data_IF_804113534056
#
_entry.id   IF_804113534056
#
_cell.length_a   1.000
_cell.length_b   1.000
_cell.length_c   1.000
_cell.angle_alpha   90.00
_cell.angle_beta   90.00
_cell.angle_gamma   90.00
#
_symmetry.space_group_name_H-M   'P 1'
#
loop_
_entity.id
_entity.type
_entity.pdbx_description
1 polymer ?
#
# COMPACT_ATOMS: atom_id res chain seq x y z
N UNK A 1 -14.30 17.12 2.45
CA UNK A 1 -13.01 17.01 2.26
C UNK A 1 -12.22 15.65 0.98
N UNK A 2 -11.65 15.75 0.55
CA UNK A 2 -11.20 14.85 -0.59
C UNK A 2 -9.75 14.39 0.16
N UNK A 3 -9.07 13.30 0.34
CA UNK A 3 -8.10 12.76 0.48
C UNK A 3 -7.65 12.12 -0.45
N UNK A 4 -6.48 11.52 -1.19
CA UNK A 4 -6.16 10.43 -2.21
C UNK A 4 -4.65 9.72 -1.22
N UNK A 5 -4.87 8.59 -0.99
CA UNK A 5 -3.87 7.59 -0.70
C UNK A 5 -3.33 6.97 -1.39
N UNK A 6 -1.94 7.02 -1.85
CA UNK A 6 -1.29 6.11 -2.78
C UNK A 6 -0.19 5.04 -1.84
N UNK A 7 0.36 4.32 -2.78
CA UNK A 7 1.69 3.75 -2.64
C UNK A 7 1.76 2.22 -3.22
N UNK A 8 2.77 1.33 -2.85
CA UNK A 8 3.17 0.08 -3.42
C UNK A 8 2.00 -0.58 -2.97
N UNK A 9 2.13 -2.19 -3.18
CA UNK A 9 1.10 -3.04 -2.46
C UNK A 9 1.90 -3.82 -1.51
N UNK A 10 0.91 -4.28 -0.14
CA UNK A 10 1.65 -4.89 0.79
C UNK A 10 1.94 -3.24 1.70
N UNK A 11 1.91 -2.20 1.08
CA UNK A 11 2.41 -0.98 1.97
C UNK A 11 1.80 -0.58 3.36
N UNK A 12 0.42 -1.06 3.35
CA UNK A 12 -0.40 -0.21 4.14
C UNK A 12 -0.85 0.65 4.10
N UNK A 13 -1.31 0.99 2.90
CA UNK A 13 -2.30 2.01 2.29
C UNK A 13 -3.14 1.92 2.80
N UNK A 14 -3.79 0.83 2.90
CA UNK A 14 -6.07 0.12 2.86
C UNK A 14 -5.81 0.60 4.38
N UNK A 15 -4.91 0.24 6.05
CA UNK A 15 -5.16 0.50 7.01
C UNK A 15 -5.14 1.98 7.62
N UNK A 16 -3.95 2.49 6.85
CA UNK A 16 -3.82 4.01 6.72
C UNK A 16 -5.19 4.37 6.21
N UNK A 17 -5.68 4.58 5.04
CA UNK A 17 -6.77 5.13 4.87
C UNK A 17 -8.59 4.66 5.53
N UNK A 18 -8.42 3.53 5.78
CA UNK A 18 -9.58 3.13 6.79
C UNK A 18 -9.56 3.88 8.01
N UNK A 19 -7.97 4.34 8.85
CA UNK A 19 -7.97 5.23 9.81
C UNK A 19 -8.59 6.69 10.01
N UNK A 20 -7.70 7.19 8.50
CA UNK A 20 -8.23 8.45 8.35
C UNK A 20 -10.21 8.75 8.47
N UNK A 21 -10.59 7.61 7.19
CA UNK A 21 -12.21 7.71 7.23
C UNK A 21 -12.72 7.50 8.29
N UNK A 22 -12.12 6.72 9.22
CA UNK A 22 -13.08 5.99 10.29
C UNK A 22 -12.83 7.34 11.56
N UNK A 23 -12.00 8.23 11.40
CA UNK A 23 -11.83 9.52 12.50
C UNK A 23 -12.52 10.55 12.04
N UNK A 24 -12.70 10.86 10.80
CA UNK A 24 -13.28 11.81 10.29
C UNK A 24 -15.00 11.39 10.22
N UNK A 25 -15.38 10.01 10.03
CA UNK A 25 -16.79 9.58 10.81
C UNK A 25 -17.10 10.16 12.06
N UNK A 26 -16.39 9.72 12.74
CA UNK A 26 -16.33 9.51 14.20
C UNK A 26 -16.66 10.86 14.53
N UNK A 27 -15.52 12.36 14.15
CA UNK A 27 -15.44 13.69 14.76
C UNK A 27 -17.07 14.00 13.59
N UNK A 28 -17.36 13.65 13.02
CA UNK A 28 -18.48 14.51 11.90
C UNK A 28 -19.74 13.60 12.52
N UNK A 29 -20.04 12.48 12.81
CA UNK A 29 -21.06 11.87 13.06
C UNK A 29 -22.11 10.69 12.27
N UNK A 30 -20.95 10.85 11.23
CA UNK A 30 -21.51 10.62 9.78
C UNK A 30 -21.72 8.78 9.38
N UNK A 31 -22.47 8.21 8.92
CA UNK A 31 -22.10 6.80 8.47
C UNK A 31 -21.10 6.92 7.32
N UNK A 32 -20.39 5.76 7.89
CA UNK A 32 -19.45 5.14 6.67
C UNK A 32 -19.56 3.90 5.81
N UNK A 33 -18.93 4.36 4.99
CA UNK A 33 -19.18 3.74 3.93
C UNK A 33 -18.03 3.06 3.03
N UNK A 34 -17.66 2.18 2.50
CA UNK A 34 -16.35 1.22 1.87
C UNK A 34 -17.66 0.87 0.50
N UNK A 35 -17.02 1.83 -0.33
CA UNK A 35 -17.01 1.47 -1.89
C UNK A 35 -15.43 0.48 -2.53
N UNK A 36 -15.79 -1.11 -2.80
CA UNK A 36 -15.18 -2.08 -2.49
C UNK A 36 -15.09 -2.27 -4.59
N UNK A 37 -13.79 -2.18 -5.35
CA UNK A 37 -14.09 -2.37 -6.60
C UNK A 37 -13.07 -3.21 -7.04
N UNK A 38 -12.88 -4.55 -6.37
CA UNK A 38 -12.30 -5.63 -6.47
C UNK A 38 -13.25 -6.30 -6.86
N UNK A 39 -13.12 -6.86 -8.31
CA UNK A 39 -14.04 -8.26 -8.60
C UNK A 39 -13.73 -9.66 -8.06
N UNK A 40 -14.83 -10.31 -7.69
CA UNK A 40 -14.66 -11.56 -6.78
C UNK A 40 -14.31 -12.41 -7.82
N UNK A 41 -12.83 -12.63 -8.51
CA UNK A 41 -12.87 -13.47 -10.07
C UNK A 41 -11.36 -14.31 -9.11
N UNK A 42 -11.75 -15.89 -9.20
CA UNK A 42 -10.61 -16.92 -8.14
C UNK A 42 -10.18 -16.51 -6.98
N UNK A 43 -10.05 -18.28 -6.45
CA UNK A 43 -9.65 -18.13 -5.00
C UNK A 43 -8.86 -16.96 -4.25
N UNK A 44 -7.82 -16.76 -5.37
CA UNK A 44 -6.55 -15.61 -4.58
C UNK A 44 -8.09 -14.48 -3.93
N UNK A 45 -8.10 -13.70 -4.97
CA UNK A 45 -9.27 -12.63 -5.24
C UNK A 45 -9.86 -12.66 -3.81
N UNK A 46 -11.16 -13.91 -3.56
CA UNK A 46 -12.04 -14.75 -3.22
C UNK A 46 -11.46 -14.56 -1.41
N UNK A 47 -10.22 -14.70 -1.23
CA UNK A 47 -9.40 -14.41 -0.19
C UNK A 47 -8.85 -13.47 0.65
N UNK A 48 -8.67 -12.82 -0.60
CA UNK A 48 -8.45 -10.93 0.06
C UNK A 48 -9.44 -10.62 0.52
N UNK A 49 -10.41 -10.35 -0.43
CA UNK A 49 -12.05 -9.90 0.40
C UNK A 49 -11.82 -10.30 1.60
N UNK A 50 -12.26 -11.50 1.71
CA UNK A 50 -12.74 -12.20 2.69
C UNK A 50 -11.55 -11.50 4.03
N UNK A 51 -9.97 -11.27 3.59
CA UNK A 51 -9.36 -10.81 4.85
C UNK A 51 -9.55 -8.99 4.68
N UNK A 52 -10.11 -8.59 3.67
CA UNK A 52 -10.50 -6.84 4.28
C UNK A 52 -11.85 -7.01 4.63
N UNK A 53 -12.87 -7.72 4.70
CA UNK A 53 -13.96 -8.14 5.58
C UNK A 53 -14.14 -8.10 6.60
N UNK A 54 -12.83 -8.95 7.15
CA UNK A 54 -12.42 -9.56 8.75
C UNK A 54 -11.71 -8.15 9.50
N UNK A 55 -10.78 -7.55 8.76
CA UNK A 55 -10.53 -6.23 8.99
C UNK A 55 -11.23 -4.67 9.45
N UNK A 56 -12.24 -5.00 8.68
CA UNK A 56 -13.18 -3.96 9.36
C UNK A 56 -14.61 -4.50 9.54
N UNK A 57 -14.54 -5.61 10.07
CA UNK A 57 -16.14 -5.78 10.82
C UNK A 57 -16.68 -5.22 11.77
N UNK A 58 -15.94 -4.59 12.59
CA UNK A 58 -16.31 -4.08 13.96
C UNK A 58 -16.06 -2.58 13.98
N UNK A 59 -15.12 -1.91 12.54
CA UNK A 59 -15.29 -0.90 12.42
C UNK A 59 -16.37 0.08 11.69
N UNK A 60 -17.46 -0.46 11.62
CA UNK A 60 -19.26 0.10 11.74
C UNK A 60 -19.47 0.54 9.95
N UNK A 61 -18.52 -0.35 8.89
CA UNK A 61 -18.49 0.40 7.62
C UNK A 61 -19.79 -0.94 6.76
N UNK A 62 -20.65 0.18 6.25
CA UNK A 62 -21.24 -0.59 5.22
C UNK A 62 -20.50 -0.74 3.73
N UNK A 63 -20.96 -2.11 3.58
CA UNK A 63 -19.72 -2.49 2.17
C UNK A 63 -20.90 -1.93 0.83
N UNK A 64 -20.58 -1.27 0.30
CA UNK A 64 -20.92 -1.53 -1.43
C UNK A 64 -19.79 -1.80 -2.62
N UNK A 65 -20.69 -2.50 -3.16
CA UNK A 65 -19.60 -3.27 -4.05
C UNK A 65 -20.03 -2.31 -5.85
N UNK A 66 -18.84 -2.04 -6.17
CA UNK A 66 -18.72 -1.08 -7.25
C UNK A 66 -17.80 -0.83 -8.64
N UNK A 67 -17.94 -2.23 -9.44
CA UNK A 67 -16.88 -2.72 -9.89
C UNK A 67 -16.51 -1.89 -11.19
N UNK A 68 -17.60 -1.12 -12.22
CA UNK A 68 -17.32 -0.61 -13.04
C UNK A 68 -18.32 0.58 -13.05
N UNK A 69 -18.99 1.27 -13.62
CA UNK A 69 -19.49 2.61 -14.09
C UNK A 69 -19.79 3.30 -12.71
N UNK A 70 -18.92 3.56 -11.82
CA UNK A 70 -18.73 4.55 -10.57
C UNK A 70 -19.72 6.17 -10.60
N UNK A 71 -19.64 6.50 -11.89
CA UNK A 71 -20.97 7.34 -12.17
C UNK A 71 -22.30 7.47 -12.38
N UNK A 72 -22.79 6.61 -12.53
CA UNK A 72 -23.96 6.25 -13.11
C UNK A 72 -24.52 5.75 -11.37
N UNK A 73 -23.82 4.69 -10.32
CA UNK A 73 -23.70 4.29 -9.19
C UNK A 73 -23.54 5.37 -7.93
N UNK A 74 -23.04 6.45 -8.22
CA UNK A 74 -23.00 7.78 -7.69
C UNK A 74 -24.36 8.26 -7.81
N UNK A 75 -24.94 8.60 -8.75
CA UNK A 75 -25.54 9.80 -9.03
C UNK A 75 -27.03 9.20 -8.74
N UNK A 76 -27.36 7.55 -9.53
CA UNK A 76 -28.84 6.97 -9.49
C UNK A 76 -28.71 6.29 -8.08
N UNK A 77 -27.92 6.31 -7.09
CA UNK A 77 -27.98 5.54 -5.97
C UNK A 77 -26.71 4.13 -6.05
N UNK A 78 -26.74 3.83 -4.84
CA UNK A 78 -25.19 2.79 -5.01
C UNK A 78 -26.00 1.54 -5.06
N UNK A 79 -27.09 1.46 -4.95
CA UNK A 79 -27.83 -0.57 -5.04
C UNK A 79 -28.72 -0.25 -3.53
N UNK A 80 -28.63 -1.49 -3.06
CA UNK A 80 -29.19 -2.44 -2.31
C UNK A 80 -29.44 -1.70 -0.69
N UNK A 81 -28.21 -0.82 -0.71
CA UNK A 81 -28.01 0.14 0.81
C UNK A 81 -28.98 1.38 1.00
N UNK A 82 -30.33 0.73 1.63
CA UNK A 82 -31.27 1.62 2.09
C UNK A 82 -30.69 3.06 2.63
N UNK A 83 -29.39 2.37 3.72
CA UNK A 83 -28.72 2.71 4.41
C UNK A 83 -27.76 4.44 3.66
N UNK A 84 -27.53 4.38 2.08
CA UNK A 84 -26.71 5.25 1.51
C UNK A 84 -27.98 6.02 0.81
N UNK A 85 -29.38 5.68 0.63
CA UNK A 85 -29.83 6.47 0.26
C UNK A 85 -30.73 7.57 1.86
N UNK A 86 -31.01 6.67 3.20
CA UNK A 86 -31.19 7.72 4.16
C UNK A 86 -30.06 8.21 4.57
N UNK A 87 -28.99 8.46 5.00
CA UNK A 87 -27.74 9.07 4.65
C UNK A 87 -28.10 10.34 4.87
N UNK A 88 -28.26 11.20 5.71
CA UNK A 88 -28.25 12.65 5.44
C UNK A 88 -26.72 13.24 5.13
N UNK A 89 -25.81 12.82 5.90
CA UNK A 89 -24.17 13.06 5.20
C UNK A 89 -23.62 11.94 5.73
N UNK A 90 -22.57 11.90 4.67
CA UNK A 90 -21.41 10.10 4.07
C UNK A 90 -20.13 10.48 4.44
N UNK A 91 -19.37 9.50 4.98
CA UNK A 91 -17.93 9.34 4.75
C UNK A 91 -17.35 8.03 4.28
N UNK A 92 -17.14 8.38 2.93
CA UNK A 92 -16.68 7.41 2.08
C UNK A 92 -15.16 6.86 1.96
N UNK A 93 -14.63 5.43 2.16
CA UNK A 93 -13.52 4.95 1.38
C UNK A 93 -14.00 4.08 0.25
N UNK A 94 -13.03 4.63 -0.98
CA UNK A 94 -13.16 3.96 -2.40
C UNK A 94 -11.70 3.22 -2.48
N UNK A 95 -11.94 2.27 -2.66
CA UNK A 95 -10.60 1.17 -2.95
C UNK A 95 -10.91 -0.04 -3.79
N UNK A 96 -10.01 0.01 -4.91
CA UNK A 96 -9.17 1.21 -5.06
C UNK A 96 -9.24 1.30 -6.64
N UNK A 97 -8.52 2.61 -6.92
CA UNK A 97 -8.76 2.73 -8.39
C UNK A 97 -7.51 2.08 -9.46
N UNK A 98 -7.03 1.60 -8.98
CA UNK A 98 -6.26 0.17 -9.87
C UNK A 98 -7.06 -0.83 -10.26
N UNK A 99 -7.93 -1.00 -9.56
CA UNK A 99 -8.75 -2.03 -9.70
C UNK A 99 -10.15 -1.83 -10.46
N UNK A 100 -10.40 -0.34 -10.53
CA UNK A 100 -11.39 0.30 -10.90
C UNK A 100 -11.13 1.07 -12.23
N UNK A 101 -9.64 0.95 -13.05
CA UNK A 101 -9.19 0.95 -13.80
C UNK A 101 -9.47 0.26 -14.76
N UNK A 102 -8.59 -1.04 -14.18
CA UNK A 102 -8.72 -2.05 -14.60
C UNK A 102 -10.16 -2.57 -15.05
N UNK A 103 -11.35 -2.43 -14.42
CA UNK A 103 -12.26 -3.69 -14.89
C UNK A 103 -12.58 -2.33 -16.19
N UNK A 104 -12.80 -1.51 -15.61
CA UNK A 104 -13.24 -0.09 -17.01
C UNK A 104 -12.41 -0.67 -17.84
N UNK A 105 -10.99 -0.88 -18.12
CA UNK A 105 -10.28 -1.29 -19.47
C UNK A 105 -11.08 -2.74 -19.74
N UNK A 106 -11.03 -3.47 -19.21
CA UNK A 106 -10.87 -4.81 -19.31
C UNK A 106 -12.14 -5.40 -19.53
N UNK A 107 -13.38 -4.80 -18.52
CA UNK A 107 -14.53 -5.64 -18.42
C UNK A 107 -15.45 -5.59 -19.67
N UNK A 108 -16.40 -6.17 -19.89
CA UNK A 108 -17.26 -6.22 -21.51
C UNK A 108 -18.10 -4.83 -21.01
N UNK A 109 -18.80 -4.44 -19.87
CA UNK A 109 -19.49 -2.94 -19.40
C UNK A 109 -18.26 -2.30 -18.77
N UNK A 110 -17.05 -2.13 -19.13
CA UNK A 110 -16.06 -1.35 -18.63
C UNK A 110 -16.59 -0.02 -19.87
N UNK A 111 -15.55 0.99 -19.62
CA UNK A 111 -15.57 2.10 -20.57
C UNK A 111 -14.24 2.42 -22.17
N UNK A 112 -13.74 1.14 -21.07
CA UNK A 112 -12.57 0.61 -22.10
C UNK A 112 -11.85 1.97 -23.01
N UNK A 113 -11.53 2.88 -23.94
CA UNK A 113 -10.45 3.88 -24.06
C UNK A 113 -11.00 4.87 -23.42
N UNK A 114 -12.07 5.24 -22.99
CA UNK A 114 -12.84 6.20 -22.38
C UNK A 114 -12.55 5.97 -20.69
N UNK A 115 -11.58 5.08 -20.10
CA UNK A 115 -11.52 4.18 -18.67
C UNK A 115 -11.34 5.88 -17.85
N UNK A 116 -10.29 6.45 -18.48
CA UNK A 116 -9.66 7.75 -17.56
C UNK A 116 -10.76 8.76 -17.43
N UNK A 117 -11.48 9.09 -18.38
CA UNK A 117 -12.97 9.84 -18.07
C UNK A 117 -13.73 9.34 -17.05
N UNK A 118 -14.27 8.09 -17.49
CA UNK A 118 -15.19 7.82 -16.72
C UNK A 118 -14.93 7.43 -14.79
N UNK A 119 -13.78 7.06 -14.67
CA UNK A 119 -12.90 6.92 -13.31
C UNK A 119 -13.17 8.56 -12.79
N UNK A 120 -12.82 9.50 -13.46
CA UNK A 120 -12.78 10.77 -12.84
C UNK A 120 -13.93 11.11 -12.98
N UNK A 121 -15.23 11.11 -13.92
CA UNK A 121 -16.33 11.70 -13.29
C UNK A 121 -17.02 10.29 -12.47
N UNK A 122 -17.00 9.47 -12.37
CA UNK A 122 -17.21 8.24 -10.96
C UNK A 122 -16.54 9.33 -9.80
N UNK A 123 -15.35 9.69 -9.54
CA UNK A 123 -15.24 10.00 -8.54
C UNK A 123 -15.12 11.29 -8.11
N UNK A 124 -15.58 12.40 -9.06
CA UNK A 124 -16.42 13.61 -8.83
C UNK A 124 -17.80 13.47 -8.31
N UNK A 125 -18.57 12.87 -9.02
CA UNK A 125 -19.89 12.42 -8.16
C UNK A 125 -19.59 11.82 -7.60
N UNK A 126 -18.83 10.95 -6.59
CA UNK A 126 -18.99 10.69 -5.39
C UNK A 126 -18.86 11.40 -4.10
N UNK A 127 -18.07 12.15 -4.91
CA UNK A 127 -17.39 13.46 -4.18
C UNK A 127 -18.22 14.18 -3.64
N UNK A 128 -18.94 14.75 -4.58
CA UNK A 128 -20.44 15.48 -4.58
C UNK A 128 -21.17 14.77 -4.21
N UNK A 129 -21.56 13.49 -3.43
CA UNK A 129 -22.76 13.11 -2.60
C UNK A 129 -21.46 12.59 -1.18
N UNK A 130 -20.74 12.46 -0.72
CA UNK A 130 -20.60 12.40 -0.06
C UNK A 130 -19.55 14.37 1.30
N UNK A 131 -19.51 14.05 2.21
CA UNK A 131 -18.70 15.36 2.97
C UNK A 131 -17.61 14.97 3.18
N UNK A 132 -16.93 13.38 3.03
CA UNK A 132 -15.64 12.87 3.45
C UNK A 132 -15.43 12.28 2.59
N UNK A 133 -14.54 12.29 1.73
CA UNK A 133 -13.86 11.28 0.70
C UNK A 133 -12.72 10.68 0.80
N UNK A 134 -12.07 9.57 0.81
CA UNK A 134 -11.20 9.09 1.17
C UNK A 134 -10.83 8.23 -0.23
N UNK A 135 -9.71 7.95 -1.11
CA UNK A 135 -9.46 7.22 -1.97
C UNK A 135 -8.54 6.64 -2.02
N UNK A 136 -8.33 4.87 -2.26
CA UNK A 136 -7.12 4.42 -2.21
C UNK A 136 -6.91 4.42 -3.36
N UNK A 137 -5.47 4.43 -4.42
CA UNK A 137 -4.81 4.21 -5.81
C UNK A 137 -3.76 3.57 -4.81
N UNK A 138 -2.81 3.32 -6.23
CA UNK A 138 -1.77 2.17 -6.25
C UNK A 138 -0.62 3.28 -7.10
N UNK A 139 0.47 3.15 -6.55
CA UNK A 139 1.70 3.55 -7.46
C UNK A 139 2.45 2.47 -8.13
N UNK A 140 2.08 2.14 -9.84
CA UNK A 140 2.50 1.66 -10.68
C UNK A 140 3.65 1.77 -11.78
N UNK A 141 4.15 3.04 -11.80
CA UNK A 141 4.49 3.46 -12.80
C UNK A 141 6.07 3.86 -12.25
N UNK A 142 6.46 2.70 -11.50
CA UNK A 142 8.22 3.15 -10.99
C UNK A 142 9.20 1.81 -11.87
N UNK A 143 8.61 0.74 -12.04
CA UNK A 143 8.83 -0.07 -13.14
C UNK A 143 9.37 0.38 -14.42
N UNK A 144 10.67 -0.15 -15.17
CA UNK A 144 10.72 -0.02 -16.71
C UNK A 144 10.72 -1.24 -16.99
N UNK A 145 10.15 -2.24 -17.54
CA UNK A 145 9.76 -3.73 -17.87
C UNK A 145 9.38 -3.29 -19.61
N UNK A 146 9.84 -4.37 -20.10
CA UNK A 146 9.25 -4.70 -22.06
C UNK A 146 7.72 -4.79 -21.43
N UNK A 147 6.63 -4.00 -21.37
CA UNK A 147 5.58 -3.72 -20.98
C UNK A 147 4.91 -3.73 -22.73
N UNK A 148 3.81 -4.95 -23.03
CA UNK A 148 3.20 -4.72 -23.91
C UNK A 148 2.64 -3.72 -23.85
N UNK A 149 1.88 -3.47 -25.42
CA UNK A 149 1.16 -1.76 -25.66
C UNK A 149 0.08 -1.32 -24.41
N UNK A 150 -0.68 -2.90 -24.33
CA UNK A 150 -1.77 -2.98 -23.53
C UNK A 150 -1.46 -2.35 -21.95
N UNK A 151 0.18 -3.13 -21.33
CA UNK A 151 0.78 -2.34 -20.19
C UNK A 151 0.56 -1.07 -20.39
N UNK A 152 1.36 -0.63 -21.48
CA UNK A 152 1.70 0.99 -21.35
C UNK A 152 0.55 1.88 -21.67
N UNK A 153 -0.54 1.13 -21.99
CA UNK A 153 -1.84 1.84 -22.03
C UNK A 153 -2.32 1.78 -20.50
N UNK A 154 -2.40 0.92 -19.07
CA UNK A 154 -2.67 0.96 -18.45
C UNK A 154 -2.16 2.04 -18.10
N UNK A 155 -1.11 2.06 -17.81
CA UNK A 155 0.22 2.73 -16.95
C UNK A 155 -0.22 4.07 -17.12
N UNK A 156 -0.40 4.65 -18.80
CA UNK A 156 -0.53 6.34 -19.06
C UNK A 156 -2.25 6.20 -18.25
N UNK A 157 -3.00 5.34 -18.10
CA UNK A 157 -4.46 6.09 -17.81
C UNK A 157 -4.05 5.96 -16.09
N UNK A 158 -3.57 5.23 -15.53
CA UNK A 158 -2.99 4.96 -14.12
C UNK A 158 -2.41 6.53 -13.88
N UNK A 159 -1.31 6.85 -14.52
CA UNK A 159 -0.91 8.27 -14.49
C UNK A 159 -1.66 9.40 -14.20
N UNK A 160 -2.40 9.43 -15.57
CA UNK A 160 -3.43 10.49 -15.76
C UNK A 160 -4.16 10.85 -14.78
N UNK A 161 -5.05 9.56 -14.49
CA UNK A 161 -5.87 9.02 -13.34
C UNK A 161 -5.52 9.53 -12.09
N UNK A 162 -4.10 9.45 -11.81
CA UNK A 162 -3.30 9.51 -10.18
C UNK A 162 -3.18 11.41 -10.01
N UNK A 163 -2.84 11.83 -11.39
CA UNK A 163 -2.47 13.13 -11.34
C UNK A 163 -3.53 13.63 -11.12
N UNK A 164 -4.59 13.56 -11.98
CA UNK A 164 -6.05 14.36 -11.64
C UNK A 164 -6.82 13.96 -10.17
N UNK A 165 -6.88 12.59 -9.51
CA UNK A 165 -7.01 12.86 -8.88
C UNK A 165 -6.31 13.67 -7.68
N UNK A 166 -5.00 13.72 -7.77
CA UNK A 166 -4.12 14.53 -6.58
C UNK A 166 -4.55 15.98 -6.92
N UNK A 167 -4.46 16.29 -8.11
CA UNK A 167 -5.63 17.48 -8.55
C UNK A 167 -6.74 18.28 -7.78
N UNK A 168 -7.56 16.96 -7.61
CA UNK A 168 -8.62 17.37 -7.22
C UNK A 168 -8.67 17.54 -5.23
N UNK A 169 -7.64 16.63 -5.14
CA UNK A 169 -7.45 16.23 -3.42
C UNK A 169 -7.33 17.22 -2.75
N UNK A 170 -7.62 17.87 -1.93
CA UNK A 170 -7.58 18.14 -0.55
C UNK A 170 -6.07 18.09 0.20
N UNK A 171 -5.62 17.04 0.24
CA UNK A 171 -4.57 16.16 0.66
C UNK A 171 -4.55 14.88 0.08
N UNK A 172 -2.81 15.02 -0.21
CA UNK A 172 -2.20 13.53 -0.99
C UNK A 172 -0.96 13.07 0.26
N UNK A 173 -1.01 11.48 0.33
CA UNK A 173 -0.08 10.93 1.39
C UNK A 173 0.25 9.59 0.43
N UNK A 174 1.38 9.36 0.28
CA UNK A 174 2.31 8.10 -0.25
C UNK A 174 2.51 7.61 1.10
N UNK A 175 1.93 6.06 1.49
CA UNK A 175 2.18 5.08 2.64
C UNK A 175 3.18 4.47 1.66
N UNK A 176 4.43 4.26 2.72
CA UNK A 176 6.32 3.77 2.43
C UNK A 176 5.92 2.65 3.70
N UNK A 177 5.66 1.40 3.02
CA UNK A 177 5.71 0.45 4.60
C UNK A 177 5.16 0.93 5.66
N UNK A 178 4.17 1.52 5.57
CA UNK A 178 2.90 1.66 6.87
C UNK A 178 3.49 3.13 7.13
N UNK A 179 4.93 3.87 6.80
CA UNK A 179 4.42 5.53 7.23
C UNK A 179 4.11 5.94 5.68
N UNK A 180 3.37 7.27 6.66
CA UNK A 180 2.38 8.00 5.81
C UNK A 180 3.64 8.95 5.25
N UNK A 181 3.73 9.20 4.41
CA UNK A 181 4.54 10.44 3.54
C UNK A 181 3.71 11.45 2.95
N UNK A 182 3.72 12.95 3.37
CA UNK A 182 2.54 13.77 3.50
C UNK A 182 3.27 14.20 2.13
N UNK A 183 2.16 14.40 0.91
CA UNK A 183 3.14 14.69 -0.67
C UNK A 183 2.19 16.04 -0.39
N UNK A 184 0.55 16.47 -0.46
CA UNK A 184 0.00 17.35 -0.61
C UNK A 184 -0.91 17.54 0.17
N UNK A 185 -1.00 19.04 0.93
CA UNK A 185 -2.22 19.94 1.50
C UNK A 185 -2.55 19.28 3.25
N UNK A 186 -3.07 19.50 3.99
CA UNK A 186 -3.43 18.87 5.59
C UNK A 186 -3.51 17.96 4.96
N UNK A 187 -3.14 16.92 6.00
CA UNK A 187 -3.31 15.23 6.12
C UNK A 187 -3.94 15.55 7.61
N UNK A 188 -5.01 15.10 7.89
CA UNK A 188 -5.48 15.18 9.30
C UNK A 188 -5.18 13.64 9.57
N UNK A 189 -3.59 13.53 10.25
CA UNK A 189 -2.96 12.05 10.80
C UNK A 189 -3.60 12.03 11.75
N UNK A 190 -4.38 10.16 11.99
CA UNK A 190 -4.48 9.57 13.02
C UNK A 190 -3.08 9.46 14.10
N UNK A 191 -3.03 9.30 15.20
CA UNK A 191 -1.87 9.09 16.03
C UNK A 191 -2.00 7.74 15.67
N UNK A 192 -0.98 6.86 14.73
CA UNK A 192 -0.60 5.97 15.07
C UNK A 192 -0.71 5.34 16.22
N UNK A 193 -1.64 4.31 16.39
CA UNK A 193 -1.97 3.45 17.56
C UNK A 193 -0.20 2.77 17.50
N UNK A 194 0.08 2.92 19.18
CA UNK A 194 1.57 2.21 19.34
C UNK A 194 1.08 0.47 19.36
N UNK A 195 0.23 0.07 18.59
CA UNK A 195 -0.24 -1.27 18.92
C UNK A 195 1.38 -2.34 18.69
N UNK A 196 1.10 -1.93 20.01
CA UNK A 196 2.31 -3.54 20.33
C UNK A 196 3.82 -2.78 21.19
N UNK A 197 3.64 -3.29 22.90
CA UNK A 197 4.48 -3.23 23.57
C UNK A 197 5.54 -4.16 23.03
N UNK A 198 6.54 -3.73 22.77
CA UNK A 198 7.85 -4.48 22.47
C UNK A 198 8.44 -4.31 23.51
N UNK A 199 8.92 -5.81 24.09
CA UNK A 199 10.03 -5.53 25.34
C UNK A 199 11.20 -5.46 24.83
N UNK A 200 11.63 -4.37 24.68
CA UNK A 200 12.96 -4.28 24.26
C UNK A 200 13.39 -2.37 23.75
N UNK A 201 14.73 -2.16 23.32
CA UNK A 201 14.37 -0.91 22.95
C UNK A 201 15.03 -1.62 21.34
N UNK A 202 14.61 -1.23 20.52
CA UNK A 202 14.70 -1.57 18.73
C UNK A 202 15.63 -0.85 18.04
N UNK A 203 16.60 -1.03 17.99
CA UNK A 203 17.46 -0.65 17.10
C UNK A 203 18.49 -1.03 15.63
N UNK A 204 16.77 -1.66 15.41
CA UNK A 204 16.81 -2.27 14.01
C UNK A 204 16.73 -0.78 12.85
N UNK A 205 17.57 -0.84 11.60
CA UNK A 205 17.68 -0.18 10.85
C UNK A 205 17.02 -0.39 8.93
N UNK A 206 16.04 0.09 8.70
CA UNK A 206 15.55 -0.42 7.35
C UNK A 206 15.51 0.68 6.24
N UNK A 207 16.36 0.15 5.06
CA UNK A 207 17.20 1.21 3.93
C UNK A 207 16.71 0.54 2.75
N UNK A 208 15.63 1.54 2.16
CA UNK A 208 14.39 0.91 1.53
C UNK A 208 15.08 2.16 -0.02
N UNK A 209 14.19 1.34 -0.78
CA UNK A 209 14.51 2.19 -2.75
C UNK A 209 14.25 1.20 -4.15
N UNK A 210 14.40 2.24 -4.89
CA UNK A 210 14.49 1.41 -5.95
C UNK A 210 15.46 0.37 -6.33
N UNK A 211 15.62 -0.21 -7.29
CA UNK A 211 16.61 -1.01 -7.65
C UNK A 211 17.56 -0.40 -8.13
N UNK A 212 19.26 -0.50 -7.77
CA UNK A 212 20.01 -0.06 -8.41
C UNK A 212 20.31 1.35 -7.68
N UNK A 213 19.79 1.88 -7.06
CA UNK A 213 19.58 3.15 -6.00
C UNK A 213 21.26 3.24 -5.27
N UNK A 214 21.71 2.74 -5.22
CA UNK A 214 23.03 2.76 -4.26
C UNK A 214 22.67 2.35 -3.00
N UNK A 215 21.87 2.06 -2.22
CA UNK A 215 20.78 2.00 -0.95
C UNK A 215 22.14 1.07 0.03
N UNK A 216 22.79 0.05 -0.73
CA UNK A 216 23.84 -0.91 -0.05
C UNK A 216 25.21 0.13 0.53
N UNK A 217 25.45 0.75 -0.24
CA UNK A 217 26.66 1.90 -0.02
C UNK A 217 26.31 3.36 0.72
N UNK A 218 24.81 3.58 1.07
CA UNK A 218 24.01 4.56 1.58
C UNK A 218 24.35 3.57 2.97
N UNK A 219 23.56 2.20 2.60
CA UNK A 219 23.58 1.76 4.10
C UNK A 219 25.35 1.63 5.31
N UNK A 220 25.85 1.29 3.99
CA UNK A 220 27.27 1.08 4.73
C UNK A 220 28.02 2.25 5.15
N UNK A 221 27.75 3.62 4.49
CA UNK A 221 28.01 4.69 5.16
C UNK A 221 27.37 5.42 6.27
N UNK A 222 26.06 5.04 6.29
CA UNK A 222 25.58 5.96 7.37
C UNK A 222 25.40 4.93 8.78
N UNK A 223 25.62 3.52 8.87
CA UNK A 223 24.96 2.50 9.75
C UNK A 223 25.95 2.04 10.60
N UNK A 224 27.12 1.20 9.55
CA UNK A 224 27.99 0.31 9.70
C UNK A 224 29.33 0.92 9.72
N UNK A 225 30.21 0.56 10.19
CA UNK A 225 31.79 0.77 9.94
C UNK A 225 32.25 -0.42 8.82
N UNK A 226 33.69 -0.29 8.51
CA UNK A 226 33.94 -0.96 7.36
C UNK A 226 33.88 -2.65 7.32
N UNK A 227 34.30 -2.95 8.19
CA UNK A 227 34.37 -4.61 9.02
C UNK A 227 33.09 -4.81 9.61
N UNK A 228 32.02 -4.98 8.90
CA UNK A 228 30.52 -5.13 9.41
C UNK A 228 30.61 -6.67 8.54
N UNK A 229 30.13 -7.71 9.34
CA UNK A 229 29.42 -9.10 8.53
C UNK A 229 28.10 -8.45 7.59
N UNK A 230 28.33 -8.35 6.66
CA UNK A 230 26.74 -8.27 5.33
C UNK A 230 27.07 -9.63 4.69
N UNK A 231 25.64 -9.54 4.37
CA UNK A 231 25.41 -11.14 3.67
C UNK A 231 24.28 -10.86 2.85
N UNK A 232 24.52 -11.41 1.37
CA UNK A 232 23.62 -11.48 0.62
C UNK A 232 22.27 -12.07 0.74
N UNK A 233 20.93 -11.85 0.25
CA UNK A 233 19.51 -12.20 0.87
C UNK A 233 19.48 -12.63 -0.55
N UNK A 234 20.22 -12.91 -1.71
CA UNK A 234 19.81 -13.89 -2.91
C UNK A 234 20.83 -15.12 -2.53
N UNK A 235 21.38 -15.28 -1.95
CA UNK A 235 22.37 -16.89 -1.65
C UNK A 235 22.59 -17.11 -0.24
N UNK A 236 22.69 -16.41 0.92
CA UNK A 236 22.95 -16.66 2.53
C UNK A 236 22.05 -17.88 2.59
N UNK A 237 22.24 -18.66 3.74
CA UNK A 237 22.10 -19.91 4.39
C UNK A 237 20.76 -18.58 5.52
N UNK A 238 19.41 -19.58 5.74
CA UNK A 238 18.15 -18.74 6.39
C UNK A 238 18.37 -18.19 7.90
N UNK A 239 19.37 -18.95 8.29
CA UNK A 239 19.40 -18.95 9.60
C UNK A 239 20.51 -17.83 9.99
N UNK A 240 21.37 -17.43 8.85
CA UNK A 240 22.65 -16.50 8.91
C UNK A 240 21.96 -14.77 9.19
N UNK A 241 20.94 -14.59 8.86
CA UNK A 241 19.80 -13.38 9.32
C UNK A 241 20.30 -13.44 10.55
N UNK A 242 19.89 -14.14 11.73
CA UNK A 242 19.73 -14.38 13.18
C UNK A 242 21.32 -13.87 13.77
N UNK A 243 22.30 -13.66 12.90
CA UNK A 243 23.63 -13.67 13.80
C UNK A 243 24.76 -11.92 12.63
N UNK A 244 24.06 -12.33 11.44
CA UNK A 244 24.92 -10.90 10.52
C UNK A 244 24.36 -9.41 11.43
N UNK A 245 25.23 -8.47 10.80
CA UNK A 245 25.36 -6.96 11.02
C UNK A 245 24.50 -6.60 10.20
N UNK A 246 24.25 -6.82 8.62
CA UNK A 246 23.29 -6.30 7.77
C UNK A 246 22.91 -7.32 6.69
N UNK A 247 22.03 -7.56 6.25
CA UNK A 247 21.34 -7.96 4.90
C UNK A 247 21.33 -7.35 3.41
N UNK A 248 21.56 -7.20 2.45
CA UNK A 248 20.63 -6.86 1.52
C UNK A 248 20.42 -7.53 0.15
N UNK A 249 19.64 -7.34 -0.56
CA UNK A 249 18.50 -7.98 -1.05
C UNK A 249 17.63 -8.92 0.09
N UNK A 250 17.28 -8.14 0.53
CA UNK A 250 16.52 -8.79 1.85
C UNK A 250 14.78 -8.86 0.91
N UNK A 251 14.43 -8.76 0.24
CA UNK A 251 13.29 -8.92 -0.62
C UNK A 251 13.68 -10.31 -1.17
N UNK A 252 14.84 -10.45 -2.36
CA UNK A 252 15.59 -12.01 -2.35
C UNK A 252 15.54 -12.83 -1.62
N UNK A 253 16.12 -12.51 -0.48
CA UNK A 253 15.84 -13.11 0.57
C UNK A 253 14.53 -13.80 0.69
N UNK A 254 13.44 -12.87 0.99
CA UNK A 254 11.67 -13.61 0.95
C UNK A 254 11.17 -14.56 -0.08
N UNK A 255 11.74 -13.96 -1.04
CA UNK A 255 11.58 -14.67 -2.56
C UNK A 255 11.90 -16.19 -2.08
N UNK A 256 13.25 -16.65 -1.83
CA UNK A 256 13.59 -17.72 -1.94
C UNK A 256 13.04 -18.74 -0.79
N UNK A 257 12.36 -17.82 0.54
CA UNK A 257 11.87 -18.47 1.59
C UNK A 257 10.83 -19.01 1.42
N UNK A 258 9.85 -18.29 0.30
CA UNK A 258 8.44 -18.55 -0.22
C UNK A 258 8.63 -19.26 -1.24
N UNK A 259 9.47 -19.86 -2.05
CA UNK A 259 10.01 -20.73 -2.81
C UNK A 259 10.53 -22.08 -2.16
N UNK A 260 10.90 -21.83 -0.95
CA UNK A 260 11.50 -23.12 -0.26
C UNK A 260 10.14 -23.71 0.53
N UNK A 261 8.90 -23.02 0.61
CA UNK A 261 7.91 -23.24 1.38
C UNK A 261 7.88 -23.18 2.59
N UNK A 262 8.64 -22.07 3.33
CA UNK A 262 8.62 -21.74 4.36
C UNK A 262 7.91 -21.06 5.07
N UNK A 263 7.52 -20.75 6.16
CA UNK A 263 6.45 -19.96 6.94
C UNK A 263 7.04 -18.55 6.78
N UNK A 264 6.38 -17.58 6.90
CA UNK A 264 7.10 -16.09 7.25
C UNK A 264 6.01 -15.71 7.94
N UNK A 265 5.05 -15.82 8.68
CA UNK A 265 3.59 -15.33 9.38
C UNK A 265 4.32 -14.30 10.32
N UNK A 266 5.19 -14.52 11.01
CA UNK A 266 6.30 -14.23 11.77
C UNK A 266 7.90 -13.61 11.84
N UNK A 267 7.99 -13.64 10.65
CA UNK A 267 9.32 -13.16 10.00
C UNK A 267 9.99 -12.25 10.80
N UNK A 268 9.39 -11.00 10.40
CA UNK A 268 10.02 -9.38 11.48
C UNK A 268 9.89 -9.89 12.86
N UNK A 269 8.99 -10.31 13.21
CA UNK A 269 9.21 -10.58 14.81
C UNK A 269 10.07 -11.19 15.23
N UNK A 270 10.29 -12.62 14.55
CA UNK A 270 11.64 -13.79 14.77
C UNK A 270 13.10 -12.92 14.62
N UNK A 271 13.22 -12.05 13.42
CA UNK A 271 14.25 -11.59 13.20
C UNK A 271 14.83 -9.82 14.44
N UNK A 272 13.59 -9.46 14.52
CA UNK A 272 13.52 -7.89 15.94
C UNK A 272 13.51 -8.85 17.12
N UNK A 273 12.97 -9.92 17.37
CA UNK A 273 13.92 -10.48 18.81
C UNK A 273 15.02 -11.45 18.67
N UNK A 274 15.63 -11.98 17.72
CA UNK A 274 16.90 -12.53 18.05
C UNK A 274 17.70 -11.84 17.08
N UNK A 275 17.91 -10.87 16.22
CA UNK A 275 18.87 -10.19 16.11
C UNK A 275 18.27 -8.38 16.05
N UNK A 276 18.45 -7.49 16.76
CA UNK A 276 17.65 -6.17 17.03
C UNK A 276 18.20 -5.34 16.12
N UNK A 277 19.44 -5.27 16.30
CA UNK A 277 20.13 -4.60 15.53
C UNK A 277 20.76 -4.62 14.15
N UNK A 278 20.38 -5.58 13.77
CA UNK A 278 20.19 -5.71 12.35
C UNK A 278 19.94 -4.58 10.77
N UNK A 279 20.98 -4.36 10.41
CA UNK A 279 20.82 -3.46 9.36
C UNK A 279 19.85 -4.34 8.13
N UNK A 280 18.94 -3.72 7.68
CA UNK A 280 17.80 -4.48 6.50
C UNK A 280 18.00 -3.94 5.24
N UNK A 281 18.80 -4.24 4.37
CA UNK A 281 18.31 -2.90 2.55
C UNK A 281 17.95 -4.19 1.98
N UNK A 282 16.28 -3.49 1.64
CA UNK A 282 15.58 -4.00 0.43
C UNK A 282 14.91 -3.13 -0.16
N UNK A 283 14.75 -3.90 -1.98
CA UNK A 283 14.08 -3.24 -2.81
C UNK A 283 12.80 -3.09 -2.53
N UNK A 284 12.35 -1.77 -2.89
CA UNK A 284 10.86 -1.91 -3.14
C UNK A 284 10.28 -2.34 -4.49
N UNK A 285 9.50 -3.23 -4.22
CA UNK A 285 8.71 -3.92 -5.37
C UNK A 285 7.34 -3.88 -5.61
N UNK A 286 7.08 -3.14 -4.60
CA UNK A 286 5.53 -2.96 -4.59
C UNK A 286 5.20 -1.85 -5.72
N UNK A 287 5.69 -1.23 -6.21
CA UNK A 287 6.18 -0.08 -6.89
C UNK A 287 5.41 -0.27 -8.38
N UNK A 288 5.71 -1.89 -9.23
CA UNK A 288 5.28 -2.42 -10.59
C UNK A 288 4.05 -2.32 -10.57
N UNK A 289 3.84 -3.18 -11.89
CA UNK A 289 2.66 -4.21 -12.70
C UNK A 289 2.41 -5.13 -11.49
N UNK A 290 1.03 -5.13 -11.18
CA UNK A 290 0.59 -6.82 -10.90
C UNK A 290 1.32 -7.62 -12.08
N UNK A 291 2.06 -8.37 -11.52
CA UNK A 291 2.28 -10.00 -12.28
C UNK A 291 1.68 -10.88 -12.60
N UNK A 292 1.71 -11.37 -13.70
CA UNK A 292 0.74 -12.16 -14.49
C UNK A 292 0.67 -13.72 -13.66
N UNK A 293 1.74 -13.88 -13.33
CA UNK A 293 2.36 -15.16 -12.40
C UNK A 293 1.72 -14.83 -10.58
N UNK A 294 1.06 -15.93 -10.35
CA UNK A 294 0.35 -16.20 -9.22
C UNK A 294 1.60 -15.95 -7.88
N UNK A 295 2.61 -16.63 -8.38
CA UNK A 295 3.79 -16.43 -7.21
C UNK A 295 4.62 -15.21 -6.85
N UNK A 296 4.78 -14.54 -8.22
CA UNK A 296 5.24 -13.48 -7.96
C UNK A 296 4.93 -12.73 -7.37
N UNK A 297 3.28 -12.17 -7.91
CA UNK A 297 1.94 -11.65 -7.37
C UNK A 297 1.81 -11.36 -5.65
N UNK A 298 1.84 -12.76 -4.98
CA UNK A 298 2.01 -13.20 -3.69
C UNK A 298 3.51 -12.47 -2.47
N UNK A 299 4.91 -12.91 -3.75
CA UNK A 299 5.70 -12.15 -3.13
C UNK A 299 6.14 -10.56 -3.17
N UNK A 300 5.21 -10.07 -4.56
CA UNK A 300 5.20 -8.57 -3.57
C UNK A 300 4.45 -8.06 -2.21
N UNK A 301 3.13 -9.09 -2.54
CA UNK A 301 2.48 -8.67 -1.77
C UNK A 301 3.34 -8.86 0.12
N UNK A 302 4.22 -10.19 0.25
CA UNK A 302 4.39 -10.46 1.35
C UNK A 302 5.41 -9.88 1.26
N UNK A 303 6.27 -9.45 0.63
CA UNK A 303 7.36 -8.60 0.78
C UNK A 303 7.22 -7.21 1.15
N UNK A 304 5.98 -6.57 0.73
CA UNK A 304 5.70 -5.53 1.26
C UNK A 304 5.17 -5.36 2.97
N UNK A 305 4.26 -6.51 3.19
CA UNK A 305 3.86 -6.42 4.45
C UNK A 305 4.88 -6.74 5.60
N UNK A 306 6.09 -7.42 5.18
CA UNK A 306 7.14 -7.88 5.97
C UNK A 306 7.91 -6.75 6.27
N UNK A 307 7.86 -6.22 5.38
CA UNK A 307 8.78 -4.77 5.66
C UNK A 307 7.83 -3.98 6.23
N UNK A 308 6.35 -3.82 5.73
CA UNK A 308 5.68 -2.97 6.87
C UNK A 308 5.79 -2.94 8.70
N UNK A 309 5.96 -4.48 8.82
CA UNK A 309 6.39 -4.71 10.04
C UNK A 309 7.12 -4.75 10.28
N UNK A 310 8.43 -5.12 9.85
CA UNK A 310 9.91 -4.12 10.09
C UNK A 310 9.95 -2.75 10.48
N UNK A 311 8.86 -2.11 9.48
CA UNK A 311 9.27 -0.68 9.40
C UNK A 311 8.50 -0.12 10.67
N UNK A 312 7.87 -1.16 11.39
CA UNK A 312 7.14 -0.76 12.91
C UNK A 312 7.64 -1.05 13.46
N UNK A 313 8.62 -1.80 13.78
CA UNK A 313 9.86 -2.30 14.46
C UNK A 313 11.17 -1.67 14.35
N UNK A 314 11.12 -1.06 13.10
CA UNK A 314 12.72 -0.43 13.26
C UNK A 314 12.95 1.02 13.74
N UNK A 315 14.48 1.05 14.65
CA UNK A 315 14.34 2.60 15.32
C UNK A 315 14.60 3.68 13.95
N UNK A 316 14.98 3.14 12.71
CA UNK A 316 14.97 4.39 11.68
C UNK A 316 15.02 3.71 10.42
N UNK A 317 14.05 4.40 10.01
CA UNK A 317 13.44 3.68 8.27
C UNK A 317 13.98 4.84 7.11
N UNK A 318 14.90 4.68 6.87
CA UNK A 318 15.37 5.41 5.19
C UNK A 318 14.96 5.32 4.07
N UNK A 319 14.37 5.60 3.00
CA UNK A 319 14.28 5.51 1.29
C UNK A 319 15.62 6.53 0.95
N UNK A 320 16.14 5.49 0.31
CA UNK A 320 17.20 6.18 -0.89
C UNK A 320 16.45 6.62 -2.36
N UNK A 321 17.28 7.10 -3.05
CA UNK A 321 17.52 7.57 -4.27
C UNK A 321 18.49 8.37 -4.94
N UNK A 322 19.31 7.81 -5.71
CA UNK A 322 20.23 7.96 -6.53
C UNK A 322 21.28 8.56 -5.77
N UNK A 323 21.30 7.30 -4.97
CA UNK A 323 22.27 7.38 -3.24
C UNK A 323 22.20 8.35 -2.43
N UNK A 324 20.81 8.98 -2.01
CA UNK A 324 20.40 10.26 -1.57
C UNK A 324 19.29 9.40 -0.45
N UNK A 325 19.87 9.33 0.94
CA UNK A 325 18.79 8.96 1.94
C UNK A 325 17.93 9.73 2.50
N UNK A 326 16.49 10.02 2.33
CA UNK A 326 15.53 10.38 3.05
C UNK A 326 14.70 9.60 4.02
N UNK A 327 14.95 10.17 5.37
CA UNK A 327 14.28 9.68 6.97
C UNK A 327 13.24 9.84 6.24
N UNK A 328 12.18 8.52 6.91
CA UNK A 328 11.15 8.19 6.68
C UNK A 328 10.45 8.19 8.20
N UNK A 329 10.94 7.20 8.68
CA UNK A 329 10.82 7.24 10.52
C UNK A 329 12.10 7.50 11.62
N UNK A 330 11.93 7.70 12.36
CA UNK A 330 13.20 7.57 14.00
C UNK A 330 12.11 7.37 14.99
N UNK A 331 12.44 6.77 16.00
CA UNK A 331 11.95 6.45 16.85
C UNK A 331 12.38 7.36 17.88
N UNK A 332 12.23 8.45 18.71
CA UNK A 332 12.07 9.40 19.70
C UNK A 332 12.47 8.38 21.34
#
# INVERSE_FOLDING_TARGET
MFYLVTGGSGSGKSAFAEDIVCSLARESGESLFYVATMLPYGEETKRKILRHRVMRQDKGFETVECYTGLEEKAEHGMGVCTEWEEASSRCVLLECISNLAANEMYQPDGAKKNTVRAVIRGVRALNRKCRHLVVVTNEVCSECSSDSEEMQMYKRFMGEINTELARMADGVAEVVYGIPVKLKGVLQLCKTKKDGKWEGEPHMKLVIGGAYQGKLAYAKKEFLAADHSWIDGASCPFEDIYTCQGIWHFESYIRRMMAAGKDLKNLASSIAGKNPDLVVVSTEIGYGLVPVDAFEREYREQAGRICTELAALAERVDRVVCGIGTTLKVLD
#
